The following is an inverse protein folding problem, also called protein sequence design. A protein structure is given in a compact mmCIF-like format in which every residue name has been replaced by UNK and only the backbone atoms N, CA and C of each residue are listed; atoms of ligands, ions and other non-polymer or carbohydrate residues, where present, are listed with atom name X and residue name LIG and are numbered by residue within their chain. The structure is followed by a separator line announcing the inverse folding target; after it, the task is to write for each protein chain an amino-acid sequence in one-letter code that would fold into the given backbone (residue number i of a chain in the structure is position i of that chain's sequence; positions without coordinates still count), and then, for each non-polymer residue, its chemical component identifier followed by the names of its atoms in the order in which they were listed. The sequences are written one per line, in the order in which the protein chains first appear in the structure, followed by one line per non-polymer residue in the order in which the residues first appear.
data_IF_481057307119
#
_entry.id   IF_481057307119
#
_cell.length_a   1.000
_cell.length_b   1.000
_cell.length_c   1.000
_cell.angle_alpha   90.00
_cell.angle_beta   90.00
_cell.angle_gamma   90.00
#
_symmetry.space_group_name_H-M   'P 1'
#
loop_
_entity.id
_entity.type
_entity.pdbx_description
1 polymer ?
#
# COMPACT_ATOMS: atom_id res chain seq x y z
N UNK A 1 1.65 -30.20 15.50
CA UNK A 1 0.82 -30.34 14.91
C UNK A 1 -0.60 -28.75 15.83
N UNK A 2 -1.85 -28.48 15.66
CA UNK A 2 -2.64 -27.35 15.45
C UNK A 2 -1.59 -25.57 15.39
N UNK A 3 -0.96 -25.74 14.82
CA UNK A 3 -0.07 -24.37 14.56
C UNK A 3 -1.06 -23.76 13.30
N UNK A 4 -1.53 -24.20 12.59
CA UNK A 4 -2.30 -23.67 11.36
C UNK A 4 -3.45 -22.93 11.69
N UNK A 5 -4.14 -23.98 12.86
CA UNK A 5 -5.34 -23.20 13.52
C UNK A 5 -4.99 -21.86 14.73
N UNK A 6 -3.93 -22.14 15.09
CA UNK A 6 -3.57 -21.20 16.07
C UNK A 6 -3.39 -20.06 15.26
N UNK A 7 -2.25 -19.89 14.00
CA UNK A 7 -2.15 -19.08 13.46
C UNK A 7 -3.30 -18.17 12.64
N UNK A 8 -4.31 -18.97 12.07
CA UNK A 8 -5.70 -18.08 11.65
C UNK A 8 -6.07 -17.86 12.71
N UNK A 9 -6.30 -18.21 14.07
CA UNK A 9 -7.45 -17.50 15.00
C UNK A 9 -6.06 -16.05 15.36
N UNK A 10 -4.76 -16.29 15.64
CA UNK A 10 -3.63 -14.86 15.82
C UNK A 10 -4.23 -13.90 14.35
N UNK A 11 -4.39 -14.76 13.34
CA UNK A 11 -4.31 -13.76 12.23
C UNK A 11 -5.64 -12.68 12.01
N UNK A 12 -6.70 -13.43 12.10
CA UNK A 12 -8.05 -13.36 12.14
C UNK A 12 -8.13 -12.36 13.91
N UNK A 13 -7.79 -12.99 14.67
CA UNK A 13 -8.14 -11.85 16.12
C UNK A 13 -7.66 -10.58 16.26
N UNK A 14 -6.51 -10.09 15.33
CA UNK A 14 -5.33 -9.25 14.80
C UNK A 14 -6.40 -8.37 14.06
N UNK A 15 -6.97 -8.99 12.34
CA UNK A 15 -7.65 -8.20 12.10
C UNK A 15 -9.37 -7.39 12.92
N UNK A 16 -9.48 -8.76 13.33
CA UNK A 16 -10.92 -7.97 13.77
C UNK A 16 -10.64 -7.29 14.90
N UNK A 17 -10.03 -6.94 15.73
CA UNK A 17 -9.47 -6.28 16.82
C UNK A 17 -8.65 -4.83 16.02
N UNK A 18 -8.18 -5.01 15.28
CA UNK A 18 -8.19 -3.56 14.53
C UNK A 18 -8.80 -3.01 13.89
N UNK A 19 -9.63 -3.23 13.27
CA UNK A 19 -11.06 -2.94 12.84
C UNK A 19 -11.68 -2.53 13.30
N UNK A 20 -12.30 -3.23 14.58
CA UNK A 20 -13.30 -3.15 15.78
C UNK A 20 -12.52 -1.55 16.43
N UNK A 21 -11.36 -1.26 17.04
CA UNK A 21 -11.42 -0.68 17.24
C UNK A 21 -10.96 0.72 16.60
N UNK A 22 -10.66 0.55 15.06
CA UNK A 22 -11.27 1.48 14.02
C UNK A 22 -12.09 1.90 13.88
N UNK A 23 -13.27 1.34 14.57
CA UNK A 23 -14.83 1.14 14.33
C UNK A 23 -15.43 2.60 15.60
N UNK A 24 -14.68 1.80 16.83
CA UNK A 24 -14.84 1.99 17.81
C UNK A 24 -14.63 3.92 17.95
N UNK A 25 -13.56 4.07 17.45
CA UNK A 25 -12.96 5.81 16.81
C UNK A 25 -14.16 6.64 16.96
N UNK A 26 -15.16 5.95 15.81
CA UNK A 26 -16.75 6.54 15.39
C UNK A 26 -17.85 6.43 16.49
N UNK A 27 -17.71 5.24 17.59
CA UNK A 27 -18.98 4.65 17.98
C UNK A 27 -19.53 6.08 19.11
N UNK A 28 -20.44 5.78 19.65
CA UNK A 28 -20.47 6.52 20.84
C UNK A 28 -20.22 7.09 21.86
N UNK A 29 -19.23 5.54 22.13
CA UNK A 29 -19.20 5.27 23.69
C UNK A 29 -17.64 6.15 24.11
N UNK A 30 -17.37 5.71 25.30
CA UNK A 30 -16.10 7.20 25.42
C UNK A 30 -16.32 8.43 25.43
N UNK A 31 -15.69 9.44 26.43
CA UNK A 31 -15.32 10.59 26.17
C UNK A 31 -14.27 11.04 25.05
N UNK A 32 -14.13 11.85 24.29
CA UNK A 32 -13.99 12.10 23.16
C UNK A 32 -12.40 11.93 22.47
N UNK A 33 -11.88 12.13 23.69
CA UNK A 33 -10.37 11.99 23.88
C UNK A 33 -10.09 10.76 23.94
N UNK A 34 -10.50 10.06 25.05
CA UNK A 34 -9.82 8.62 25.04
C UNK A 34 -10.02 7.52 24.15
N UNK A 35 -11.57 7.63 23.79
CA UNK A 35 -11.85 7.00 22.22
C UNK A 35 -10.93 7.63 20.74
N UNK A 36 -10.41 8.60 20.64
CA UNK A 36 -9.54 8.84 19.92
C UNK A 36 -8.29 8.30 19.77
N UNK A 37 -7.75 8.21 20.91
CA UNK A 37 -6.36 7.92 21.36
C UNK A 37 -6.08 6.34 21.31
N UNK A 38 -7.52 5.40 21.97
CA UNK A 38 -7.57 4.32 21.51
C UNK A 38 -7.67 3.53 20.43
N UNK A 39 -8.47 4.01 19.15
CA UNK A 39 -8.89 4.27 18.17
C UNK A 39 -7.56 4.66 17.04
N UNK A 40 -6.67 5.09 17.61
CA UNK A 40 -5.72 5.39 16.94
C UNK A 40 -4.56 4.77 16.93
N UNK A 41 -4.15 4.78 18.19
CA UNK A 41 -3.52 3.70 18.51
C UNK A 41 -4.18 2.05 18.49
N UNK A 42 -4.66 1.43 17.40
CA UNK A 42 -6.20 0.26 17.55
C UNK A 42 -4.84 -0.54 16.62
N UNK A 43 -4.24 -0.02 16.28
CA UNK A 43 -2.75 -1.11 15.53
C UNK A 43 -2.25 -1.70 16.15
N UNK A 44 -1.52 -0.71 16.97
CA UNK A 44 -0.53 -1.35 18.11
C UNK A 44 -0.74 -1.77 19.12
N UNK A 45 -2.05 -1.85 19.64
CA UNK A 45 -3.27 -2.08 20.54
C UNK A 45 -2.96 -3.85 20.29
N UNK A 46 -3.92 -3.79 18.82
CA UNK A 46 -4.05 -5.32 18.21
C UNK A 46 -2.61 -6.04 18.22
N UNK A 47 -1.91 -5.24 18.15
CA UNK A 47 -0.28 -6.55 17.59
C UNK A 47 0.48 -6.88 19.18
N UNK A 48 -0.17 -6.07 20.20
CA UNK A 48 0.59 -5.88 21.43
C UNK A 48 -0.51 -7.21 22.14
N UNK A 49 -1.82 -7.28 22.00
CA UNK A 49 -2.51 -8.13 22.36
C UNK A 49 -2.25 -9.17 21.75
N UNK A 50 -2.29 -9.96 20.83
CA UNK A 50 -2.50 -10.91 20.23
C UNK A 50 -1.08 -11.49 19.89
N UNK A 51 0.37 -10.58 20.12
CA UNK A 51 1.32 -11.53 20.61
C UNK A 51 1.48 -11.49 22.12
N UNK A 52 1.23 -10.83 22.89
CA UNK A 52 0.64 -11.50 24.45
C UNK A 52 -0.02 -12.63 24.40
N UNK A 53 -1.13 -13.06 23.58
CA UNK A 53 -1.75 -14.18 23.66
C UNK A 53 -0.99 -15.73 22.78
N UNK A 54 -0.34 -14.85 22.03
CA UNK A 54 1.09 -15.90 21.41
C UNK A 54 2.03 -16.56 22.33
N UNK A 55 2.38 -15.43 23.50
CA UNK A 55 3.32 -15.61 24.35
C UNK A 55 2.79 -16.45 25.73
N UNK A 56 1.17 -16.47 26.12
CA UNK A 56 0.77 -17.12 26.93
C UNK A 56 1.06 -18.68 26.59
N UNK A 57 0.47 -18.49 25.03
CA UNK A 57 0.25 -20.49 24.51
C UNK A 57 1.58 -21.04 23.97
N UNK A 58 2.18 -21.52 24.80
CA UNK A 58 3.60 -22.31 24.71
C UNK A 58 3.70 -23.96 24.24
N UNK A 59 2.40 -24.46 24.09
CA UNK A 59 2.86 -25.54 23.35
C UNK A 59 2.48 -25.57 22.43
N UNK A 60 2.23 -25.38 21.60
CA UNK A 60 1.91 -24.85 19.77
C UNK A 60 3.08 -23.91 19.48
N UNK A 61 3.69 -24.30 18.37
CA UNK A 61 4.60 -23.73 17.53
C UNK A 61 3.89 -22.79 16.40
N UNK A 62 4.38 -21.48 16.81
CA UNK A 62 4.11 -20.03 15.70
C UNK A 62 5.57 -19.24 14.86
N UNK A 63 5.07 -19.28 14.11
CA UNK A 63 6.44 -18.72 12.88
C UNK A 63 6.33 -16.90 13.32
N UNK A 64 7.63 -17.28 13.86
CA UNK A 64 7.74 -15.42 14.58
C UNK A 64 8.62 -14.79 13.31
N UNK A 65 9.10 -13.54 13.51
CA UNK A 65 9.66 -12.62 12.81
C UNK A 65 11.23 -13.07 12.71
N UNK A 66 11.99 -13.48 12.08
CA UNK A 66 12.97 -13.38 11.68
C UNK A 66 14.13 -12.09 11.43
N UNK A 67 14.69 -11.90 12.84
CA UNK A 67 15.80 -10.48 12.29
C UNK A 67 17.39 -11.22 11.78
N UNK A 68 18.10 -10.94 11.45
CA UNK A 68 19.59 -11.45 11.52
C UNK A 68 20.27 -10.44 13.08
N UNK A 69 21.32 -11.20 13.78
CA UNK A 69 21.84 -10.92 15.04
C UNK A 69 22.55 -9.38 14.63
N UNK A 70 22.90 -9.45 13.21
CA UNK A 70 24.13 -8.31 12.85
C UNK A 70 23.88 -7.91 11.29
N UNK A 71 24.53 -7.15 10.69
CA UNK A 71 24.50 -6.00 9.29
C UNK A 71 25.88 -7.24 8.75
N UNK A 72 25.40 -8.03 7.78
CA UNK A 72 26.01 -9.33 7.01
C UNK A 72 25.77 -8.83 5.34
N UNK A 73 26.81 -9.25 5.05
CA UNK A 73 27.08 -9.27 3.33
C UNK A 73 25.84 -10.44 2.73
N UNK A 74 25.12 -10.29 1.90
CA UNK A 74 24.40 -11.52 1.44
C UNK A 74 25.31 -12.92 0.67
N UNK A 75 26.50 -12.33 0.53
CA UNK A 75 27.40 -13.70 0.36
C UNK A 75 29.03 -12.96 0.45
N UNK A 76 29.45 -12.70 1.53
CA UNK A 76 31.01 -12.48 2.08
C UNK A 76 31.56 -12.85 1.05
N UNK A 77 31.66 -14.16 0.23
CA UNK A 77 32.98 -15.19 -0.15
C UNK A 77 32.82 -14.17 -1.53
N UNK A 78 32.20 -14.09 -2.43
CA UNK A 78 30.86 -13.00 -3.52
C UNK A 78 31.72 -11.88 -3.65
N UNK A 79 31.31 -10.84 -2.60
CA UNK A 79 31.02 -9.86 -2.81
C UNK A 79 31.62 -9.08 -1.44
N UNK A 80 31.97 -7.65 -1.30
CA UNK A 80 32.18 -7.04 -0.71
C UNK A 80 31.04 -5.83 -0.64
N UNK A 81 31.34 -4.74 0.50
CA UNK A 81 30.02 -4.08 0.48
C UNK A 81 29.93 -2.97 -0.21
N UNK A 82 31.33 -2.46 -1.28
CA UNK A 82 31.22 -1.79 -2.44
C UNK A 82 31.08 -2.57 -3.76
N UNK A 83 30.69 -2.65 -5.04
CA UNK A 83 30.66 -3.62 -6.25
C UNK A 83 31.65 -2.70 -7.20
N UNK A 84 33.11 -3.38 -7.13
CA UNK A 84 33.80 -2.80 -8.36
C UNK A 84 32.98 -2.70 -9.52
N UNK A 85 33.37 -1.67 -10.58
CA UNK A 85 32.07 -2.04 -12.06
C UNK A 85 32.92 -2.58 -12.78
N UNK A 86 34.53 -2.64 -12.80
CA UNK A 86 34.62 -3.26 -13.65
C UNK A 86 34.82 -4.89 -13.56
N UNK A 87 33.88 -5.13 -12.58
CA UNK A 87 34.76 -6.53 -11.54
C UNK A 87 35.13 -7.02 -10.64
N UNK A 88 35.26 -8.13 -9.81
CA UNK A 88 36.10 -8.50 -8.94
C UNK A 88 37.22 -9.38 -9.27
N UNK A 89 37.16 -10.65 -9.82
CA UNK A 89 37.74 -12.04 -9.98
C UNK A 89 38.24 -12.08 -11.39
N UNK A 90 36.59 -12.08 -12.21
CA UNK A 90 36.90 -11.45 -13.52
C UNK A 90 35.96 -10.12 -14.41
N UNK A 91 37.31 -9.44 -15.62
CA UNK A 91 36.84 -8.24 -16.06
C UNK A 91 34.81 -8.64 -16.64
N UNK A 92 34.60 -7.44 -15.62
CA UNK A 92 33.10 -7.79 -16.62
C UNK A 92 32.74 -7.09 -17.91
N UNK A 93 32.85 -7.75 -18.89
CA UNK A 93 32.39 -7.37 -20.48
C UNK A 93 32.32 -6.20 -20.35
N UNK A 94 32.68 -5.13 -21.63
CA UNK A 94 32.30 -4.31 -22.09
C UNK A 94 30.81 -3.74 -22.42
N UNK A 95 30.79 -4.76 -23.07
CA UNK A 95 29.33 -5.35 -24.31
C UNK A 95 28.14 -5.57 -23.39
N UNK A 96 28.44 -5.93 -22.16
CA UNK A 96 27.93 -6.17 -21.22
C UNK A 96 26.95 -4.99 -20.41
N UNK A 97 27.93 -3.66 -20.20
CA UNK A 97 28.15 -2.71 -19.86
C UNK A 97 27.11 -1.74 -20.27
N UNK A 98 27.50 -1.97 -21.83
CA UNK A 98 26.23 -1.23 -22.31
C UNK A 98 25.03 -1.64 -22.73
N UNK A 99 24.74 -3.14 -22.83
CA UNK A 99 24.02 -3.79 -22.83
C UNK A 99 22.79 -4.24 -21.36
N UNK A 100 23.36 -3.17 -20.21
CA UNK A 100 22.70 -3.13 -19.11
C UNK A 100 21.69 -1.89 -19.30
N UNK A 101 21.94 -1.15 -19.93
CA UNK A 101 21.11 -0.06 -20.45
C UNK A 101 19.48 -0.54 -20.63
N UNK A 102 19.65 -1.71 -21.27
CA UNK A 102 17.78 -2.37 -21.47
C UNK A 102 17.47 -2.91 -20.57
N UNK A 103 17.73 -3.27 -19.16
CA UNK A 103 17.03 -3.71 -17.73
C UNK A 103 17.20 -2.74 -17.61
N UNK A 104 17.98 -1.91 -17.29
CA UNK A 104 17.88 -0.36 -16.66
C UNK A 104 16.95 0.81 -16.82
N UNK A 105 16.61 0.33 -17.99
CA UNK A 105 14.99 1.33 -18.49
C UNK A 105 13.89 0.50 -18.67
N UNK A 106 13.90 -0.69 -18.34
CA UNK A 106 13.14 -1.21 -17.91
C UNK A 106 12.43 -1.51 -16.10
N UNK A 107 13.41 -1.50 -15.18
CA UNK A 107 12.82 -0.91 -14.16
C UNK A 107 12.95 0.28 -13.60
N UNK A 108 13.61 1.79 -14.61
CA UNK A 108 12.87 2.98 -14.32
C UNK A 108 11.43 2.90 -15.00
N UNK A 109 11.22 2.06 -15.76
CA UNK A 109 9.80 2.53 -16.15
C UNK A 109 8.67 1.87 -14.85
N UNK A 110 9.61 0.47 -14.65
CA UNK A 110 8.95 0.28 -13.21
C UNK A 110 8.51 1.31 -12.14
N UNK A 111 9.74 1.59 -11.68
CA UNK A 111 9.67 2.56 -10.74
C UNK A 111 9.15 3.86 -11.24
N UNK A 112 9.63 4.10 -11.81
CA UNK A 112 8.33 5.55 -12.42
C UNK A 112 7.00 5.78 -12.45
N UNK A 113 6.11 4.10 -13.05
CA UNK A 113 4.81 3.97 -12.60
C UNK A 113 4.23 3.88 -11.73
N UNK A 114 5.17 3.13 -10.95
CA UNK A 114 5.10 2.71 -9.35
C UNK A 114 4.96 4.50 -8.41
N UNK A 115 5.64 4.90 -8.59
CA UNK A 115 5.93 6.56 -7.63
C UNK A 115 5.34 7.24 -8.39
N UNK A 116 5.11 7.47 -9.41
CA UNK A 116 4.20 8.53 -10.30
C UNK A 116 2.36 8.15 -9.83
N UNK A 117 2.29 6.95 -9.97
CA UNK A 117 1.01 6.27 -9.73
C UNK A 117 0.29 6.80 -8.36
N UNK A 118 1.67 6.15 -7.07
CA UNK A 118 1.16 6.15 -6.05
C UNK A 118 1.37 7.76 -5.21
N UNK A 119 2.19 9.00 -5.93
CA UNK A 119 2.09 9.83 -5.73
C UNK A 119 0.87 10.61 -6.10
N UNK A 120 0.04 10.49 -6.95
CA UNK A 120 -1.05 10.94 -7.65
C UNK A 120 -1.96 10.38 -7.17
N UNK A 121 -2.01 9.61 -6.33
CA UNK A 121 -3.32 8.57 -5.60
C UNK A 121 -3.17 9.07 -4.42
N UNK A 122 -2.27 9.45 -3.60
CA UNK A 122 -1.96 9.94 -2.53
C UNK A 122 -2.02 11.83 -2.55
N UNK A 123 -2.08 12.50 -4.01
CA UNK A 123 -2.29 13.76 -3.64
C UNK A 123 -3.31 14.25 -4.34
N UNK A 124 -4.42 13.67 -4.21
CA UNK A 124 -5.68 13.41 -4.45
C UNK A 124 -6.36 14.73 -4.03
N UNK A 125 -6.93 15.51 -4.78
CA UNK A 125 -8.34 16.60 -4.34
C UNK A 125 -8.84 16.56 -2.87
N UNK A 126 -9.27 15.05 -3.18
CA UNK A 126 -10.39 14.74 -1.94
C UNK A 126 -9.53 14.64 -0.45
N UNK A 127 -8.35 14.75 -0.26
CA UNK A 127 -7.23 14.45 0.44
C UNK A 127 -7.21 15.89 1.39
N UNK A 128 -7.28 17.25 0.91
CA UNK A 128 -7.08 18.68 1.24
C UNK A 128 -5.60 18.86 1.45
N UNK A 129 -4.94 18.07 1.05
CA UNK A 129 -3.55 18.55 1.04
C UNK A 129 -2.95 19.94 0.82
N UNK A 130 -2.27 20.85 1.71
CA UNK A 130 -1.80 22.39 1.07
C UNK A 130 -0.44 22.14 0.69
N UNK A 131 0.49 21.49 1.49
CA UNK A 131 1.67 21.65 0.60
C UNK A 131 2.80 21.83 -1.11
N UNK A 132 1.37 21.11 -1.66
CA UNK A 132 1.49 20.99 -2.95
C UNK A 132 2.47 19.42 -3.23
N UNK A 133 2.42 18.85 -4.29
CA UNK A 133 3.61 17.70 -4.67
C UNK A 133 4.33 17.91 -5.30
N UNK A 134 5.87 17.19 -4.91
CA UNK A 134 6.42 17.43 -6.10
C UNK A 134 6.97 16.40 -6.86
N UNK A 135 6.19 15.78 -8.00
CA UNK A 135 6.77 15.04 -9.03
C UNK A 135 7.97 14.40 -9.29
N UNK A 136 8.67 15.97 -9.76
CA UNK A 136 9.94 15.79 -10.37
C UNK A 136 10.93 15.32 -9.07
N UNK A 137 10.97 16.11 -8.19
CA UNK A 137 12.16 15.78 -6.92
C UNK A 137 11.64 14.48 -6.78
N UNK A 138 10.47 13.76 -6.50
CA UNK A 138 10.68 12.43 -5.89
C UNK A 138 11.19 11.41 -6.73
N UNK A 139 10.47 11.53 -7.97
CA UNK A 139 11.63 11.01 -9.14
C UNK A 139 13.06 10.97 -8.94
N UNK A 140 13.51 12.05 -9.00
CA UNK A 140 15.02 12.40 -8.94
C UNK A 140 15.47 11.44 -7.71
N UNK A 141 15.31 11.94 -6.64
CA UNK A 141 15.63 11.46 -5.54
C UNK A 141 15.43 9.48 -5.55
N UNK A 142 14.48 9.00 -6.00
CA UNK A 142 14.50 7.52 -5.56
C UNK A 142 15.39 6.89 -6.98
N UNK A 143 14.83 7.49 -8.13
CA UNK A 143 15.80 7.11 -9.00
C UNK A 143 17.49 7.21 -8.99
N UNK A 144 18.07 8.48 -8.17
CA UNK A 144 19.31 8.39 -7.97
C UNK A 144 19.93 7.84 -6.40
N UNK A 145 18.82 7.32 -5.67
CA UNK A 145 19.38 6.59 -4.48
C UNK A 145 19.33 5.35 -5.10
N UNK A 146 18.00 4.79 -6.01
CA UNK A 146 18.68 3.41 -6.04
C UNK A 146 19.84 2.87 -7.10
N UNK A 147 20.10 3.86 -8.14
CA UNK A 147 21.80 3.68 -8.64
C UNK A 147 22.81 3.51 -7.75
N UNK A 148 23.14 5.05 -6.40
CA UNK A 148 23.88 4.41 -5.35
C UNK A 148 23.68 3.11 -5.14
N UNK A 149 22.56 2.61 -4.13
CA UNK A 149 22.54 1.46 -3.70
C UNK A 149 22.74 0.63 -4.47
N UNK A 150 22.29 0.23 -6.25
CA UNK A 150 23.08 -1.11 -7.11
C UNK A 150 24.68 -1.00 -6.98
N UNK A 151 25.49 0.64 -6.84
CA UNK A 151 26.91 0.28 -6.36
C UNK A 151 26.91 -0.17 -4.83
N UNK A 152 26.47 -0.43 -4.03
CA UNK A 152 26.75 -0.86 -2.80
C UNK A 152 25.88 -2.57 -3.09
N UNK A 153 25.68 -2.77 -4.03
CA UNK A 153 24.86 -4.48 -4.09
C UNK A 153 23.36 -4.54 -3.01
N UNK A 154 22.53 -3.18 -2.94
CA UNK A 154 21.91 -3.35 -2.25
C UNK A 154 20.44 -2.83 -3.39
N UNK A 155 19.32 -3.94 -2.67
CA UNK A 155 17.86 -3.68 -3.89
C UNK A 155 17.71 -2.08 -4.05
N UNK A 156 16.84 -1.95 -5.28
CA UNK A 156 16.34 -0.33 -5.46
C UNK A 156 15.48 -0.70 -4.93
N UNK A 157 14.77 0.58 -4.82
CA UNK A 157 13.55 1.00 -3.93
C UNK A 157 12.86 1.50 -4.90
N UNK A 158 11.23 1.78 -4.70
CA UNK A 158 10.17 2.25 -4.93
C UNK A 158 8.99 2.71 -4.29
N UNK A 159 8.33 3.25 -4.50
CA UNK A 159 7.03 4.16 -3.79
C UNK A 159 6.09 3.18 -3.49
N UNK A 160 5.58 2.45 -2.25
CA UNK A 160 4.84 1.95 -2.03
C UNK A 160 3.45 1.58 -2.01
N UNK A 161 2.36 1.91 -2.96
CA UNK A 161 1.19 2.20 -2.94
C UNK A 161 0.41 2.35 -1.53
N UNK A 162 0.35 0.73 -1.00
CA UNK A 162 -0.45 0.70 0.02
C UNK A 162 0.25 1.14 1.35
N UNK A 163 1.37 1.33 2.02
CA UNK A 163 1.72 1.57 2.93
C UNK A 163 2.00 3.03 2.67
N UNK A 164 2.21 3.90 1.59
CA UNK A 164 1.81 5.30 1.56
C UNK A 164 0.51 5.61 1.89
N UNK A 165 -0.46 5.18 1.47
CA UNK A 165 -1.79 5.74 1.83
C UNK A 165 -2.51 5.19 2.88
N UNK A 166 -1.62 3.88 3.88
CA UNK A 166 -1.88 3.54 5.16
C UNK A 166 -1.35 4.86 5.68
N UNK A 167 0.00 4.91 5.61
CA UNK A 167 0.52 6.10 6.24
C UNK A 167 -0.09 7.58 5.83
N UNK A 168 -0.73 8.05 4.68
CA UNK A 168 -1.06 9.21 4.80
C UNK A 168 -2.64 9.43 5.25
N UNK A 169 -3.52 7.56 5.53
CA UNK A 169 -4.50 7.60 5.99
C UNK A 169 -4.21 7.72 8.08
N UNK A 170 -3.38 7.49 8.58
CA UNK A 170 -2.82 7.45 9.51
C UNK A 170 -2.86 8.99 10.16
N UNK A 171 -2.55 10.07 9.43
CA UNK A 171 -2.49 11.15 9.22
C UNK A 171 -3.57 12.07 9.08
N UNK A 172 -4.37 11.73 8.44
CA UNK A 172 -5.98 11.96 8.44
C UNK A 172 -6.58 11.83 9.21
N UNK A 173 -7.37 13.75 9.69
CA UNK A 173 -8.32 14.06 10.45
C UNK A 173 -9.54 13.77 10.52
N UNK A 174 -10.37 13.14 10.66
CA UNK A 174 -12.12 13.24 9.97
C UNK A 174 -12.63 13.92 10.91
N UNK A 175 -13.98 14.61 10.19
CA UNK A 175 -14.57 15.84 10.96
C UNK A 175 -15.18 15.81 12.07
N UNK A 176 -15.52 16.07 13.40
CA UNK A 176 -16.03 15.73 14.36
C UNK A 176 -17.37 16.08 14.76
N UNK A 177 -17.99 16.14 13.73
CA UNK A 177 -19.74 16.56 13.87
C UNK A 177 -20.08 16.64 12.66
N UNK A 178 -20.75 15.93 11.88
CA UNK A 178 -21.81 16.22 10.67
C UNK A 178 -23.09 15.48 11.44
N UNK A 179 -24.23 15.89 11.04
CA UNK A 179 -25.65 15.65 11.45
C UNK A 179 -25.69 14.36 11.67
N UNK A 180 -26.29 13.42 12.89
CA UNK A 180 -26.52 11.94 12.63
C UNK A 180 -27.49 11.53 11.14
N UNK A 181 -26.46 10.52 10.34
CA UNK A 181 -26.45 10.77 9.08
C UNK A 181 -25.82 11.19 8.12
N UNK A 182 -24.57 12.27 8.27
CA UNK A 182 -24.18 12.68 7.13
C UNK A 182 -22.16 11.78 7.31
N UNK A 183 -21.76 11.71 5.76
CA UNK A 183 -20.58 10.86 6.15
C UNK A 183 -19.60 11.79 7.09
N UNK A 184 -18.78 11.31 7.75
CA UNK A 184 -17.54 11.67 7.36
C UNK A 184 -16.29 12.07 6.89
N UNK A 185 -16.09 13.74 7.10
CA UNK A 185 -15.37 13.95 5.97
C UNK A 185 -14.35 14.33 5.93
N UNK A 186 -12.83 14.37 5.18
CA UNK A 186 -11.60 14.34 5.32
C UNK A 186 -11.47 15.96 6.10
N UNK A 187 -11.17 16.70 7.11
CA UNK A 187 -10.75 18.32 7.07
C UNK A 187 -9.12 18.22 7.02
N UNK A 188 -8.59 17.42 7.11
CA UNK A 188 -6.71 17.94 6.76
C UNK A 188 -6.17 16.30 6.95
N UNK A 189 -4.77 17.09 6.12
CA UNK A 189 -3.86 15.40 6.50
C UNK A 189 -2.55 16.09 7.28
N UNK A 190 -2.15 15.96 8.33
CA UNK A 190 -0.78 16.23 8.99
C UNK A 190 0.29 16.25 8.21
N UNK A 191 0.99 17.03 7.50
CA UNK A 191 1.85 16.62 6.72
C UNK A 191 3.37 16.71 7.07
N UNK A 192 3.53 16.05 7.66
CA UNK A 192 5.19 15.94 8.55
C UNK A 192 5.88 15.07 7.99
N UNK A 193 7.42 15.75 8.19
CA UNK A 193 8.50 14.83 7.77
C UNK A 193 9.12 13.80 8.66
N UNK A 194 8.63 14.26 9.84
CA UNK A 194 9.32 13.34 11.44
C UNK A 194 8.87 12.23 11.28
N UNK A 195 7.05 11.83 10.93
CA UNK A 195 6.79 10.25 11.14
C UNK A 195 7.35 9.65 9.99
N UNK A 196 7.74 9.85 9.07
CA UNK A 196 8.76 9.07 8.22
C UNK A 196 10.41 8.58 8.23
N UNK A 197 11.00 9.91 8.96
CA UNK A 197 11.90 10.18 9.14
C UNK A 197 12.27 8.52 10.74
N UNK A 198 11.38 9.14 11.43
CA UNK A 198 11.70 7.76 12.69
C UNK A 198 11.00 6.49 12.08
N UNK A 199 10.08 6.09 11.00
CA UNK A 199 10.18 4.87 10.97
C UNK A 199 11.47 4.64 9.98
N UNK A 200 11.80 5.18 8.96
CA UNK A 200 12.99 5.07 8.44
C UNK A 200 14.19 4.56 9.07
N UNK A 201 14.64 5.18 10.26
CA UNK A 201 15.46 4.92 11.79
C UNK A 201 15.09 3.90 12.47
N UNK A 202 13.88 3.86 12.75
CA UNK A 202 13.47 2.29 13.44
C UNK A 202 13.72 1.08 12.84
N UNK A 203 13.40 1.01 11.08
CA UNK A 203 13.53 -0.08 10.40
C UNK A 203 15.20 -0.32 10.89
N UNK A 204 15.93 1.28 10.27
CA UNK A 204 17.90 0.95 10.69
C UNK A 204 18.29 0.21 11.89
N UNK A 205 17.84 0.71 12.95
CA UNK A 205 17.73 0.36 14.36
C UNK A 205 16.40 -1.35 15.10
N UNK A 206 16.20 -1.83 14.05
CA UNK A 206 15.25 -2.78 13.97
C UNK A 206 16.48 -4.25 14.36
N UNK A 207 17.94 -4.17 13.74
CA UNK A 207 18.59 -5.36 14.08
C UNK A 207 19.21 -5.11 15.31
N UNK A 208 19.49 -4.46 16.48
CA UNK A 208 19.48 -4.50 17.59
C UNK A 208 17.81 -4.40 18.66
N UNK A 209 16.61 -3.96 17.94
CA UNK A 209 15.37 -4.74 18.56
C UNK A 209 15.41 -6.19 18.29
N UNK A 210 16.14 -6.91 17.64
CA UNK A 210 15.98 -8.56 17.59
C UNK A 210 15.43 -9.26 18.41
N UNK A 211 15.87 -9.45 20.19
CA UNK A 211 15.19 -9.93 21.10
C UNK A 211 13.93 -9.39 21.31
N UNK A 212 13.30 -8.30 20.93
CA UNK A 212 12.23 -7.77 20.67
C UNK A 212 11.16 -8.36 19.74
N UNK A 213 11.65 -8.21 18.43
CA UNK A 213 10.63 -8.61 17.68
C UNK A 213 10.67 -9.94 17.38
N UNK A 214 11.50 -10.84 17.44
CA UNK A 214 11.37 -12.31 17.21
C UNK A 214 10.50 -12.92 18.16
N UNK A 215 10.05 -12.22 19.35
CA UNK A 215 8.80 -12.31 20.14
C UNK A 215 7.36 -12.04 19.16
N UNK A 216 7.13 -11.48 18.34
CA UNK A 216 5.48 -10.92 17.10
C UNK A 216 5.91 -12.43 16.26
N UNK A 217 4.69 -12.80 16.47
CA UNK A 217 4.32 -14.18 15.42
C UNK A 217 4.19 -13.51 13.93
N UNK A 218 3.99 -13.83 12.65
CA UNK A 218 4.13 -13.14 11.38
C UNK A 218 2.28 -13.73 11.36
N UNK A 219 1.91 -14.30 12.01
CA UNK A 219 0.45 -14.28 11.94
C UNK A 219 -0.31 -13.42 12.12
N UNK A 220 -0.12 -12.26 13.30
CA UNK A 220 -0.63 -11.35 13.65
C UNK A 220 0.20 -10.00 12.42
N UNK A 221 1.32 -10.06 11.86
CA UNK A 221 1.47 -8.82 11.06
C UNK A 221 0.57 -9.70 9.37
N UNK A 222 0.17 -10.98 9.13
CA UNK A 222 -0.83 -11.19 7.93
C UNK A 222 -2.07 -10.80 8.60
N UNK A 223 -2.76 -10.19 9.80
CA UNK A 223 -3.83 -9.79 10.26
C UNK A 223 -4.06 -8.16 10.25
N UNK A 224 -2.38 -7.79 10.18
CA UNK A 224 -2.43 -6.18 9.92
C UNK A 224 -2.44 -5.97 8.41
N UNK A 225 -1.83 -6.53 7.73
CA UNK A 225 -1.76 -6.95 6.26
C UNK A 225 -2.81 -6.78 5.73
N UNK A 226 -3.87 -7.93 5.74
CA UNK A 226 -5.41 -7.52 5.70
C UNK A 226 -6.03 -6.23 6.06
N UNK A 227 -5.83 -5.98 7.07
CA UNK A 227 -6.57 -4.59 7.68
C UNK A 227 -6.24 -3.64 6.91
N UNK A 228 -4.72 -3.97 6.67
CA UNK A 228 -4.34 -2.68 5.66
C UNK A 228 -4.47 -2.66 4.11
N UNK A 229 -4.86 -3.61 3.62
CA UNK A 229 -5.40 -4.18 2.09
C UNK A 229 -6.63 -3.51 2.44
N UNK A 230 -7.34 -4.20 3.18
CA UNK A 230 -8.98 -3.84 3.66
C UNK A 230 -9.60 -2.35 3.49
N UNK A 231 -8.66 -1.70 4.63
CA UNK A 231 -8.65 -0.37 4.13
C UNK A 231 -8.27 0.86 3.38
N UNK A 232 -7.27 0.28 2.65
CA UNK A 232 -7.10 1.30 1.53
C UNK A 232 -7.74 1.02 0.64
N UNK A 233 -8.52 0.00 0.33
CA UNK A 233 -10.01 0.15 -0.77
C UNK A 233 -10.86 0.99 -0.16
N UNK A 234 -11.09 1.45 0.72
CA UNK A 234 -11.89 2.90 1.00
C UNK A 234 -11.38 4.35 0.55
N UNK A 235 -12.14 4.93 -0.11
CA UNK A 235 -12.12 5.69 -0.82
C UNK A 235 -11.67 5.70 -2.50
N UNK A 236 -11.44 4.42 -2.90
CA UNK A 236 -11.60 4.03 -4.30
C UNK A 236 -12.77 3.70 -5.15
N UNK A 237 -13.01 4.96 -5.63
CA UNK A 237 -14.60 5.10 -6.51
C UNK A 237 -14.79 3.36 -7.10
N UNK A 238 -13.77 2.66 -7.86
CA UNK A 238 -14.05 1.81 -8.73
C UNK A 238 -14.58 0.68 -7.31
N UNK A 239 -13.91 0.39 -6.24
CA UNK A 239 -14.36 -0.69 -5.43
C UNK A 239 -16.01 0.03 -4.33
N UNK A 240 -16.43 1.30 -4.49
CA UNK A 240 -17.72 2.08 -4.15
C UNK A 240 -18.69 1.37 -5.46
N UNK A 241 -18.08 1.15 -6.62
CA UNK A 241 -19.19 1.65 -7.54
C UNK A 241 -19.61 -0.39 -7.87
N UNK A 242 -18.35 -0.92 -7.40
CA UNK A 242 -18.59 -2.58 -7.24
C UNK A 242 -19.19 -2.92 -5.71
N UNK A 243 -19.14 -2.07 -4.87
CA UNK A 243 -20.33 -2.46 -4.47
C UNK A 243 -21.91 -1.55 -4.83
N UNK A 244 -22.18 -1.33 -5.20
CA UNK A 244 -22.97 -0.44 -6.00
C UNK A 244 -23.75 -1.36 -6.64
N UNK A 245 -23.02 -2.49 -7.59
CA UNK A 245 -23.71 -3.51 -8.73
C UNK A 245 -24.73 -4.28 -7.45
N UNK A 246 -24.06 -4.64 -6.27
CA UNK A 246 -24.53 -5.27 -5.26
C UNK A 246 -26.08 -4.99 -4.56
N UNK A 247 -25.87 -3.59 -4.74
CA UNK A 247 -26.96 -2.73 -4.10
C UNK A 247 -28.13 -2.52 -4.64
N UNK A 248 -29.33 -2.17 -4.25
CA UNK A 248 -30.57 -2.06 -5.02
C UNK A 248 -30.53 -0.57 -5.19
N UNK A 249 -31.12 -0.13 -6.72
CA UNK A 249 -30.82 1.41 -6.69
C UNK A 249 -31.73 2.45 -5.83
N UNK A 250 -33.08 1.81 -4.79
CA UNK A 250 -33.26 2.79 -4.02
C UNK A 250 -31.98 2.94 -2.80
N UNK A 251 -30.59 2.21 -2.45
CA UNK A 251 -29.94 2.50 -1.45
C UNK A 251 -28.44 3.20 -2.15
N UNK A 252 -29.25 4.06 -3.26
CA UNK A 252 -27.96 4.46 -4.12
C UNK A 252 -27.49 6.04 -3.35
N UNK A 253 -26.09 6.03 -2.90
CA UNK A 253 -25.62 7.50 -2.36
C UNK A 253 -26.27 8.67 -3.32
N UNK A 254 -26.49 9.56 -3.03
CA UNK A 254 -26.38 11.17 -3.85
C UNK A 254 -25.15 11.81 -4.31
N UNK A 255 -24.25 10.44 -4.88
CA UNK A 255 -23.27 11.33 -5.16
C UNK A 255 -23.14 11.18 -6.86
N UNK A 256 -22.59 12.28 -7.65
CA UNK A 256 -22.74 12.83 -8.96
C UNK A 256 -22.78 11.91 -9.60
N UNK A 257 -21.73 10.76 -10.11
CA UNK A 257 -22.01 9.46 -10.72
C UNK A 257 -23.10 8.58 -10.41
N UNK A 258 -23.80 8.84 -9.90
CA UNK A 258 -24.99 8.24 -9.20
C UNK A 258 -26.11 9.04 -9.98
N UNK A 259 -26.33 10.31 -9.53
CA UNK A 259 -27.47 10.84 -9.75
C UNK A 259 -27.63 11.84 -11.31
N UNK A 260 -26.05 12.13 -11.73
CA UNK A 260 -26.44 12.83 -13.05
C UNK A 260 -26.42 11.67 -14.25
N UNK A 261 -25.93 10.24 -14.19
CA UNK A 261 -25.55 9.01 -15.18
C UNK A 261 -27.05 7.74 -14.84
N UNK A 262 -27.45 7.07 -15.98
CA UNK A 262 -28.45 6.27 -15.84
C UNK A 262 -27.52 5.18 -14.80
N UNK A 263 -28.10 4.31 -14.02
CA UNK A 263 -27.94 3.00 -13.42
C UNK A 263 -26.85 2.20 -14.48
N UNK A 264 -27.87 1.68 -15.44
CA UNK A 264 -27.05 0.72 -16.42
C UNK A 264 -25.81 1.04 -16.96
N UNK A 265 -25.50 2.00 -17.85
CA UNK A 265 -24.88 2.95 -17.99
C UNK A 265 -23.30 2.84 -17.02
N UNK A 266 -23.85 3.52 -15.84
CA UNK A 266 -22.47 3.34 -14.55
C UNK A 266 -22.06 1.52 -14.13
N UNK A 267 -22.61 0.73 -14.08
CA UNK A 267 -23.46 -0.72 -13.93
C UNK A 267 -21.97 -1.30 -15.16
N UNK A 268 -22.46 -0.89 -16.94
CA UNK A 268 -21.60 -1.16 -17.71
C UNK A 268 -19.85 -0.65 -17.87
N UNK A 269 -19.90 0.68 -17.19
CA UNK A 269 -18.71 1.23 -16.94
C UNK A 269 -17.76 0.87 -16.04
N UNK A 270 -18.33 -0.27 -15.13
CA UNK A 270 -18.14 -0.67 -13.69
C UNK A 270 -17.38 -1.79 -14.17
N UNK A 271 -18.54 -2.98 -15.13
CA UNK A 271 -17.91 -4.14 -15.56
C UNK A 271 -16.83 -3.86 -16.41
N UNK A 272 -16.32 -3.05 -17.27
CA UNK A 272 -15.46 -2.80 -18.10
C UNK A 272 -14.21 -2.21 -17.47
N UNK A 273 -14.05 -1.97 -16.27
CA UNK A 273 -12.95 -1.27 -15.18
C UNK A 273 -12.71 -3.18 -14.71
N UNK A 274 -13.67 -3.70 -14.75
CA UNK A 274 -13.56 -5.16 -13.92
C UNK A 274 -12.91 -5.87 -15.32
N UNK A 275 -13.11 -6.11 -16.42
CA UNK A 275 -12.77 -6.69 -17.36
C UNK A 275 -10.83 -6.12 -17.25
N UNK A 276 -10.92 -5.32 -17.50
CA UNK A 276 -9.13 -4.68 -16.86
C UNK A 276 -8.65 -4.63 -16.43
N UNK A 277 -8.92 -5.14 -14.73
CA UNK A 277 -8.55 -5.40 -13.32
C UNK A 277 -8.19 -7.02 -14.08
N UNK A 278 -9.06 -7.81 -14.44
CA UNK A 278 -8.95 -9.45 -14.42
C UNK A 278 -7.90 -9.58 -15.39
N UNK A 279 -7.99 -8.41 -16.72
CA UNK A 279 -6.69 -8.53 -17.60
C UNK A 279 -5.24 -8.16 -17.05
N UNK A 280 -5.04 -7.34 -15.90
CA UNK A 280 -4.18 -6.92 -15.47
C UNK A 280 -3.72 -7.83 -14.28
N UNK A 281 -4.53 -8.86 -13.86
CA UNK A 281 -4.41 -10.19 -12.81
C UNK A 281 -3.59 -11.04 -13.67
N UNK A 282 -4.18 -11.16 -14.77
CA UNK A 282 -4.12 -12.60 -15.38
C UNK A 282 -2.46 -12.24 -15.82
N UNK A 283 -2.25 -11.15 -16.36
CA UNK A 283 -0.75 -10.61 -16.60
C UNK A 283 -0.20 -10.81 -15.72
N UNK A 284 -0.16 -10.14 -14.32
CA UNK A 284 0.67 -9.97 -13.26
C UNK A 284 0.80 -11.82 -12.94
N UNK A 285 -0.22 -13.04 -12.84
CA UNK A 285 0.30 -14.01 -12.70
C UNK A 285 1.22 -14.89 -13.63
N UNK A 286 1.44 -14.43 -14.91
CA UNK A 286 2.49 -15.05 -15.68
C UNK A 286 3.50 -14.71 -15.71
N UNK A 287 4.62 -15.28 -16.23
CA UNK A 287 6.14 -14.72 -16.31
C UNK A 287 6.31 -13.66 -16.84
N UNK A 288 5.33 -13.13 -17.84
CA UNK A 288 5.00 -11.85 -17.92
C UNK A 288 4.67 -10.96 -17.59
N UNK A 289 4.68 -11.08 -15.92
CA UNK A 289 4.83 -10.21 -14.75
C UNK A 289 5.25 -8.58 -15.27
N UNK A 290 6.72 -8.50 -15.42
CA UNK A 290 7.76 -7.29 -16.16
C UNK A 290 7.21 -6.77 -16.92
N UNK A 291 5.98 -6.67 -17.80
CA UNK A 291 5.35 -6.06 -18.92
C UNK A 291 3.95 -5.22 -18.18
N UNK A 292 3.66 -5.70 -17.25
CA UNK A 292 2.46 -5.25 -16.50
C UNK A 292 2.43 -3.63 -16.37
N UNK A 293 3.55 -2.66 -16.27
CA UNK A 293 4.06 -1.79 -16.45
C UNK A 293 3.14 -1.07 -18.16
N UNK A 294 3.94 -1.82 -18.93
CA UNK A 294 3.21 -1.50 -20.56
C UNK A 294 2.07 -1.64 -20.76
N UNK A 295 0.82 -2.43 -20.46
CA UNK A 295 0.04 -3.06 -20.17
C UNK A 295 -1.13 -2.00 -19.51
N UNK A 296 -0.64 -1.50 -17.77
CA UNK A 296 -1.09 -0.51 -17.71
C UNK A 296 -1.23 0.56 -18.42
N UNK A 297 -0.09 1.37 -18.73
CA UNK A 297 0.37 2.40 -19.76
C UNK A 297 -1.17 2.40 -21.25
N UNK A 298 -1.22 1.01 -21.61
CA UNK A 298 -2.13 0.68 -22.75
C UNK A 298 -3.49 1.02 -21.89
N UNK A 299 -3.79 0.97 -20.95
CA UNK A 299 -5.30 1.50 -20.48
C UNK A 299 -5.61 2.86 -20.76
N UNK A 300 -4.20 3.14 -20.71
CA UNK A 300 -4.21 5.04 -21.19
C UNK A 300 -5.27 5.33 -22.83
N UNK A 301 -5.07 5.01 -23.53
CA UNK A 301 -5.07 5.17 -24.87
C UNK A 301 -6.45 4.16 -24.76
N UNK A 302 -6.86 3.02 -24.20
CA UNK A 302 -8.16 2.45 -24.16
C UNK A 302 -9.35 3.43 -23.34
N UNK A 303 -8.80 4.25 -22.11
CA UNK A 303 -9.65 5.39 -21.42
C UNK A 303 -10.06 6.42 -22.69
N UNK A 304 -9.24 6.91 -23.46
CA UNK A 304 -8.65 8.48 -24.16
C UNK A 304 -9.44 7.68 -25.83
N UNK A 305 -9.46 6.89 -25.96
CA UNK A 305 -9.75 6.48 -27.56
C UNK A 305 -11.30 6.19 -27.78
N UNK A 306 -11.37 4.51 -26.75
CA UNK A 306 -12.10 3.33 -27.14
C UNK A 306 -13.83 3.97 -25.85
N UNK A 307 -13.25 4.63 -24.57
CA UNK A 307 -14.24 4.64 -23.78
C UNK A 307 -15.04 5.82 -24.42
N UNK A 308 -14.69 7.07 -24.98
CA UNK A 308 -15.34 7.62 -25.34
C UNK A 308 -16.53 7.56 -26.67
N UNK A 309 -16.25 6.23 -27.31
CA UNK A 309 -16.95 6.05 -28.06
C UNK A 309 -18.03 5.48 -27.74
N UNK A 310 -18.05 5.00 -26.60
CA UNK A 310 -19.57 4.14 -25.64
C UNK A 310 -20.40 4.98 -24.79
N UNK A 311 -19.54 5.90 -23.90
CA UNK A 311 -19.83 6.72 -23.10
C UNK A 311 -19.87 8.25 -23.48
N UNK A 312 -20.88 9.34 -23.36
CA UNK A 312 -20.54 10.24 -23.30
C UNK A 312 -19.66 11.31 -22.23
N UNK A 313 -18.96 12.55 -22.42
CA UNK A 313 -18.25 12.91 -22.12
C UNK A 313 -18.70 13.55 -20.61
N UNK A 314 -19.98 13.94 -20.20
CA UNK A 314 -20.63 13.69 -18.92
C UNK A 314 -20.52 12.21 -17.81
N UNK A 315 -20.60 10.87 -18.54
CA UNK A 315 -20.86 10.07 -18.33
C UNK A 315 -19.41 9.34 -17.44
N UNK A 316 -17.51 10.27 -18.39
CA UNK A 316 -16.77 9.59 -18.08
C UNK A 316 -16.10 10.63 -16.91
N UNK A 317 -17.04 11.90 -16.71
CA UNK A 317 -16.12 12.81 -15.73
C UNK A 317 -16.95 12.41 -14.53
N UNK A 318 -17.98 12.21 -14.05
CA UNK A 318 -18.76 11.83 -13.38
C UNK A 318 -18.04 10.39 -12.82
#
# INVERSE_FOLDING_TARGET
PNTALLSLVLMAGTFFLAFFLRQFKNSAFLPGRARRLIGDFGVPISIFIMALVDFFIKDTFTQKLVVPKGLEVTNASARGWFINPMGKDNTFPIWMMFASVVPALLVFILIFLETQITTLIVSKPERKLVKGSGFHLDLLLIVTMGGLAALFGVPWLSATTVRTITHANALTVMSKTSAPGEKSQILEVKEQRISGLLVAMLIGVSILMEPILKHIPLAVLFGIFLYMGVTSLFGIQLFDRILLLLMPPKYHPSEPYVTRVKTWRMHLFTFTQIVVLVLLWAVKSTEASLALPFVLILTVPLRRFLLPRIFRDIELKC
#
